data_IF_644039861383
#
_entry.id   IF_644039861383
#
_cell.length_a   1.000
_cell.length_b   1.000
_cell.length_c   1.000
_cell.angle_alpha   90.00
_cell.angle_beta   90.00
_cell.angle_gamma   90.00
#
_symmetry.space_group_name_H-M   'P 1'
#
loop_
_entity.id
_entity.type
_entity.pdbx_description
1 polymer ?
#
# COMPACT_ATOMS: atom_id res chain seq x y z
N UNK A 1 -2.69 -7.41 -35.31
CA UNK A 1 -1.83 -6.41 -35.49
C UNK A 1 -0.53 -7.04 -34.23
N UNK A 2 -1.41 -6.80 -33.37
CA UNK A 2 -0.13 -7.02 -31.89
C UNK A 2 0.99 -8.69 -32.33
N UNK A 3 0.13 -9.53 -32.60
CA UNK A 3 1.04 -10.77 -32.89
C UNK A 3 2.30 -10.78 -33.84
N UNK A 4 2.36 -9.55 -34.60
CA UNK A 4 3.66 -9.38 -35.47
C UNK A 4 4.80 -8.78 -34.63
N UNK A 5 4.74 -8.47 -33.64
CA UNK A 5 5.83 -7.79 -32.62
C UNK A 5 5.91 -8.49 -31.31
N UNK A 6 5.62 -9.29 -31.11
CA UNK A 6 5.54 -10.45 -30.05
C UNK A 6 6.82 -11.38 -30.53
N UNK A 7 8.12 -11.29 -30.02
CA UNK A 7 8.78 -12.19 -29.74
C UNK A 7 8.84 -13.39 -29.48
N UNK A 8 9.33 -13.98 -30.16
CA UNK A 8 9.29 -15.71 -30.22
C UNK A 8 9.78 -16.03 -28.80
N UNK A 9 9.27 -16.09 -27.53
CA UNK A 9 9.86 -16.42 -26.81
C UNK A 9 9.73 -17.62 -26.48
N UNK A 10 10.71 -18.47 -26.72
CA UNK A 10 10.53 -19.85 -26.30
C UNK A 10 10.49 -20.27 -24.78
N UNK A 11 9.77 -20.42 -24.34
CA UNK A 11 10.10 -21.01 -22.63
C UNK A 11 11.03 -22.15 -23.18
N UNK A 12 12.08 -22.20 -22.69
CA UNK A 12 13.12 -22.73 -22.45
C UNK A 12 13.21 -23.71 -21.48
N UNK A 13 12.40 -23.73 -20.28
CA UNK A 13 11.46 -24.78 -19.10
C UNK A 13 10.83 -26.15 -19.83
N UNK A 14 11.26 -26.98 -20.55
CA UNK A 14 10.30 -28.10 -20.51
C UNK A 14 10.78 -29.24 -19.43
N UNK A 15 10.06 -28.27 -18.47
CA UNK A 15 9.46 -28.81 -17.08
C UNK A 15 7.74 -29.22 -16.88
N UNK A 16 6.87 -30.27 -16.57
CA UNK A 16 5.73 -30.17 -15.89
C UNK A 16 5.70 -29.01 -14.68
N UNK A 17 5.33 -28.03 -14.78
CA UNK A 17 5.16 -26.76 -14.01
C UNK A 17 4.20 -27.27 -13.43
N UNK A 18 4.60 -27.82 -11.75
CA UNK A 18 3.39 -28.24 -10.66
C UNK A 18 3.19 -27.12 -10.15
N UNK A 19 1.29 -27.19 -10.00
CA UNK A 19 1.30 -26.08 -9.34
C UNK A 19 1.40 -26.35 -7.50
N UNK A 20 1.75 -25.58 -6.95
CA UNK A 20 2.06 -25.47 -5.35
C UNK A 20 0.18 -25.10 -4.71
N UNK A 21 -0.86 -25.71 -4.73
CA UNK A 21 -1.99 -25.32 -4.06
C UNK A 21 -1.93 -25.49 -3.02
N UNK A 22 -1.26 -26.43 -2.17
CA UNK A 22 -1.18 -26.96 -0.73
C UNK A 22 -0.22 -25.18 -0.10
N UNK A 23 1.10 -24.71 -0.94
CA UNK A 23 1.61 -23.62 -0.41
C UNK A 23 1.04 -22.67 -0.63
N UNK A 24 0.48 -22.66 -1.88
CA UNK A 24 -0.84 -21.16 -1.83
C UNK A 24 -1.93 -20.88 -1.25
N UNK A 25 -2.45 -22.18 -0.17
CA UNK A 25 -3.47 -22.45 0.58
C UNK A 25 -3.05 -21.81 1.96
N UNK A 26 -1.52 -22.55 2.56
CA UNK A 26 -0.54 -22.06 3.67
C UNK A 26 -0.48 -20.69 3.50
N UNK A 27 -0.02 -19.78 2.35
CA UNK A 27 -0.03 -18.37 3.02
C UNK A 27 -0.73 -18.14 2.48
N UNK A 28 -1.99 -18.44 2.17
CA UNK A 28 -3.72 -17.72 2.26
C UNK A 28 -3.65 -17.55 3.83
N UNK A 29 -3.61 -18.70 4.50
CA UNK A 29 -4.37 -18.58 6.29
C UNK A 29 -3.21 -18.14 6.75
N UNK A 30 -2.23 -17.92 6.42
CA UNK A 30 -0.90 -17.07 7.77
C UNK A 30 -1.54 -15.58 7.24
N UNK A 31 -1.63 -15.61 6.08
CA UNK A 31 -2.13 -13.91 6.08
C UNK A 31 -3.84 -13.10 6.00
N UNK A 32 -4.49 -14.15 6.37
CA UNK A 32 -5.75 -14.22 6.86
C UNK A 32 -5.71 -14.24 8.30
N UNK A 33 -4.68 -15.12 8.67
CA UNK A 33 -4.71 -15.24 10.55
C UNK A 33 -4.01 -14.02 10.71
N UNK A 34 -2.87 -13.28 10.31
CA UNK A 34 -2.16 -12.44 10.32
C UNK A 34 -3.11 -11.32 10.74
N UNK A 35 -4.42 -10.95 9.16
CA UNK A 35 -4.37 -9.96 9.35
C UNK A 35 -5.94 -9.92 10.42
N UNK A 36 -6.53 -11.04 11.00
CA UNK A 36 -7.45 -11.61 12.20
C UNK A 36 -6.58 -11.00 13.37
N UNK A 37 -5.73 -11.22 13.55
CA UNK A 37 -5.15 -11.19 14.56
C UNK A 37 -4.59 -9.72 14.89
N UNK A 38 -4.18 -8.75 14.28
CA UNK A 38 -3.86 -7.31 13.90
C UNK A 38 -5.22 -6.50 14.13
N UNK A 39 -6.04 -7.08 13.12
CA UNK A 39 -7.33 -6.32 13.53
C UNK A 39 -8.57 -6.55 15.53
N UNK A 40 -7.87 -7.83 15.85
CA UNK A 40 -8.86 -8.11 16.61
C UNK A 40 -8.21 -7.59 17.94
N UNK A 41 -6.48 -7.53 17.81
CA UNK A 41 -5.46 -6.92 19.24
C UNK A 41 -6.05 -5.56 18.75
N UNK A 42 -6.38 -5.06 17.70
CA UNK A 42 -5.92 -3.23 17.94
C UNK A 42 -7.46 -3.02 18.13
N UNK A 43 -8.69 -3.84 17.72
CA UNK A 43 -10.06 -3.26 18.13
C UNK A 43 -10.28 -3.64 19.86
N UNK A 44 -9.85 -4.73 20.16
CA UNK A 44 -10.47 -5.12 21.37
C UNK A 44 -9.05 -5.30 22.59
N UNK A 45 -7.61 -4.93 22.15
CA UNK A 45 -6.21 -5.47 23.17
C UNK A 45 -5.67 -6.59 23.34
N UNK A 46 -4.93 -7.05 24.34
CA UNK A 46 -4.64 -8.19 24.33
C UNK A 46 -5.60 -8.98 25.05
N UNK A 47 -6.63 -10.14 24.76
CA UNK A 47 -7.41 -11.46 25.15
C UNK A 47 -7.22 -13.14 24.91
N UNK A 48 -7.63 -13.81 25.16
CA UNK A 48 -7.74 -14.97 24.72
C UNK A 48 -7.75 -14.97 23.47
N UNK A 49 -8.36 -14.15 22.49
CA UNK A 49 -9.05 -14.98 21.53
C UNK A 49 -7.65 -14.60 20.34
N UNK A 50 -6.92 -13.41 20.91
CA UNK A 50 -5.64 -12.90 20.21
C UNK A 50 -4.86 -13.96 20.44
N UNK A 51 -4.59 -14.43 21.51
CA UNK A 51 -3.12 -15.09 22.09
C UNK A 51 -3.53 -16.50 21.21
N UNK A 52 -5.17 -16.86 20.70
CA UNK A 52 -5.48 -17.98 20.17
C UNK A 52 -4.52 -17.78 18.79
N UNK A 53 -4.99 -16.65 17.83
CA UNK A 53 -4.90 -16.29 16.69
C UNK A 53 -3.21 -15.95 16.53
N UNK A 54 -2.73 -15.59 17.13
CA UNK A 54 -1.21 -15.88 17.41
C UNK A 54 -0.41 -16.78 17.66
N UNK A 55 -1.11 -18.00 18.34
CA UNK A 55 -0.42 -19.41 18.14
C UNK A 55 -0.91 -19.74 16.66
N UNK A 56 -3.01 -20.13 16.38
CA UNK A 56 -2.76 -20.08 14.71
C UNK A 56 -1.90 -19.82 14.30
N UNK A 57 -1.59 -18.21 13.36
CA UNK A 57 -1.02 -18.05 12.67
C UNK A 57 0.75 -18.36 12.76
N UNK A 58 1.63 -18.56 13.98
CA UNK A 58 2.34 -18.91 13.97
C UNK A 58 2.78 -20.65 13.62
N UNK A 59 1.29 -20.97 13.90
CA UNK A 59 1.94 -22.49 14.16
C UNK A 59 1.23 -23.10 11.78
N UNK A 60 0.72 -22.32 11.28
CA UNK A 60 0.44 -22.14 10.00
C UNK A 60 1.52 -21.46 9.15
N UNK A 61 2.67 -20.30 9.67
CA UNK A 61 3.14 -20.30 9.53
C UNK A 61 4.53 -20.92 9.38
N UNK A 62 4.17 -21.83 10.25
CA UNK A 62 5.44 -22.88 10.89
C UNK A 62 5.08 -24.24 9.98
N UNK A 63 4.21 -24.72 9.17
CA UNK A 63 3.92 -25.21 8.49
C UNK A 63 4.07 -25.24 6.78
N UNK A 64 4.09 -23.13 6.68
CA UNK A 64 4.53 -22.81 5.73
C UNK A 64 5.84 -23.16 5.04
N UNK A 65 6.78 -22.94 6.51
CA UNK A 65 8.32 -22.83 6.32
C UNK A 65 8.70 -24.38 6.11
N UNK A 66 7.94 -25.36 6.70
CA UNK A 66 8.12 -26.59 6.98
C UNK A 66 7.88 -27.55 5.34
N UNK A 67 6.71 -26.95 4.75
CA UNK A 67 6.33 -27.03 3.48
C UNK A 67 6.86 -26.71 2.15
N UNK A 68 7.15 -25.45 2.33
CA UNK A 68 8.01 -24.69 1.11
C UNK A 68 9.40 -25.38 1.15
N UNK A 69 10.08 -25.88 2.27
CA UNK A 69 11.60 -26.30 2.17
C UNK A 69 11.67 -28.03 1.96
N UNK A 70 10.42 -28.69 1.78
CA UNK A 70 10.13 -30.25 1.54
C UNK A 70 9.86 -30.40 0.00
N UNK A 71 9.25 -29.15 -0.99
CA UNK A 71 8.04 -29.27 -1.62
C UNK A 71 9.46 -28.90 -3.20
N UNK A 72 9.42 -29.48 -4.19
CA UNK A 72 10.46 -29.36 -5.16
C UNK A 72 10.68 -27.99 -5.86
N UNK A 73 8.98 -27.61 -6.02
CA UNK A 73 9.29 -26.23 -6.92
C UNK A 73 8.17 -25.47 -5.95
N UNK A 74 8.90 -24.83 -4.80
CA UNK A 74 8.32 -24.00 -3.98
C UNK A 74 7.86 -22.46 -4.46
N UNK A 75 6.74 -21.95 -4.31
CA UNK A 75 6.31 -20.57 -4.70
C UNK A 75 7.00 -19.20 -3.73
N UNK A 76 7.48 -19.54 -2.68
CA UNK A 76 9.16 -19.45 -1.77
C UNK A 76 10.05 -19.44 -2.15
N UNK A 77 11.07 -19.51 -4.03
CA UNK A 77 12.09 -20.24 -3.90
C UNK A 77 13.27 -19.34 -2.39
N UNK A 78 14.15 -20.55 -1.59
CA UNK A 78 14.65 -19.57 -1.05
C UNK A 78 16.18 -18.84 -1.40
N UNK A 79 16.30 -18.77 -2.48
CA UNK A 79 17.51 -18.03 -3.13
C UNK A 79 16.71 -16.71 -3.40
N UNK A 80 15.77 -16.32 -3.58
CA UNK A 80 15.28 -15.10 -3.52
C UNK A 80 15.37 -14.25 -2.06
N UNK A 81 15.28 -14.87 -0.62
CA UNK A 81 15.69 -14.55 0.41
C UNK A 81 17.13 -14.27 0.62
N UNK A 82 18.22 -15.45 0.32
CA UNK A 82 19.71 -15.54 0.11
C UNK A 82 19.58 -13.58 -0.02
N UNK A 83 19.27 -13.16 -0.84
CA UNK A 83 19.82 -11.99 -1.66
C UNK A 83 19.09 -11.14 -0.69
N UNK A 84 20.22 -10.43 -0.10
CA UNK A 84 19.84 -9.04 1.04
C UNK A 84 19.15 -8.17 0.40
N UNK A 85 19.60 -7.63 -1.26
CA UNK A 85 18.84 -6.73 -1.87
C UNK A 85 17.41 -6.69 -2.30
N UNK A 86 17.29 -8.13 -2.66
CA UNK A 86 16.19 -8.45 -3.43
C UNK A 86 15.11 -8.65 -1.83
N UNK A 87 15.10 -8.39 -0.49
CA UNK A 87 14.48 -8.98 0.68
C UNK A 87 14.61 -7.51 1.00
N UNK A 88 16.00 -6.53 0.63
CA UNK A 88 15.43 -4.75 1.19
C UNK A 88 14.12 -4.13 -0.02
N UNK A 89 14.15 -4.59 -1.47
CA UNK A 89 13.11 -4.22 -2.05
C UNK A 89 11.70 -5.03 -1.39
N UNK A 90 11.43 -6.04 -0.87
CA UNK A 90 10.35 -6.38 -0.64
C UNK A 90 9.50 -6.03 0.74
N UNK A 91 10.76 -5.27 1.64
CA UNK A 91 11.03 -4.83 2.48
C UNK A 91 10.28 -3.28 2.44
N UNK A 92 10.36 -2.42 0.84
CA UNK A 92 10.06 -1.02 0.97
C UNK A 92 9.00 -1.28 0.17
N UNK A 93 8.29 -2.48 -0.47
CA UNK A 93 7.74 -2.90 -1.19
C UNK A 93 6.28 -2.65 -0.46
N UNK A 94 6.71 -3.80 1.00
CA UNK A 94 5.78 -3.65 2.12
C UNK A 94 5.02 -2.20 2.66
N UNK A 95 6.02 -1.39 2.80
CA UNK A 95 6.03 -0.03 3.13
C UNK A 95 5.29 0.84 2.65
N UNK A 96 5.46 0.88 0.83
CA UNK A 96 5.15 1.13 -0.16
C UNK A 96 3.86 0.92 0.15
N UNK A 97 3.36 -0.34 -0.03
CA UNK A 97 1.90 -0.76 0.46
C UNK A 97 1.06 -0.50 1.65
N UNK A 98 1.59 -0.48 2.91
CA UNK A 98 1.42 0.42 4.53
C UNK A 98 1.22 1.90 3.77
N UNK A 99 1.91 2.66 3.42
CA UNK A 99 1.44 4.28 2.94
C UNK A 99 0.20 4.05 1.57
N UNK A 100 0.09 3.83 1.06
CA UNK A 100 -0.51 3.71 -0.30
C UNK A 100 -1.66 3.12 -0.19
N UNK A 101 -1.82 1.87 0.26
CA UNK A 101 -3.47 1.98 0.99
C UNK A 101 -4.16 2.43 2.08
N UNK A 102 -3.45 3.12 2.75
CA UNK A 102 -3.56 4.23 4.05
C UNK A 102 -4.01 5.30 3.32
N UNK A 103 -3.51 5.37 2.65
CA UNK A 103 -4.06 6.65 1.78
C UNK A 103 -5.19 6.47 1.28
N UNK A 104 -5.14 5.53 0.32
CA UNK A 104 -6.21 5.43 -0.68
C UNK A 104 -7.87 5.51 0.22
N UNK A 105 -7.52 4.79 1.41
CA UNK A 105 -9.16 4.73 2.29
C UNK A 105 -9.24 6.15 3.52
N UNK A 106 -8.52 6.80 4.00
CA UNK A 106 -8.43 7.81 5.01
C UNK A 106 -8.54 8.75 4.23
N UNK A 107 -7.68 8.59 2.97
CA UNK A 107 -7.68 10.59 2.78
C UNK A 107 -9.19 11.28 2.08
N UNK A 108 -10.14 9.60 1.39
CA UNK A 108 -11.38 10.24 1.06
C UNK A 108 -12.11 10.21 2.33
N UNK A 109 -11.74 9.44 3.51
CA UNK A 109 -12.63 9.67 4.87
C UNK A 109 -12.46 10.94 5.62
N UNK A 110 -11.31 11.60 5.32
CA UNK A 110 -10.65 13.22 6.09
C UNK A 110 -11.37 14.06 5.01
N UNK A 111 -11.57 13.66 3.85
CA UNK A 111 -11.60 14.97 3.03
C UNK A 111 -13.33 15.15 2.73
N UNK A 112 -14.09 13.84 3.02
CA UNK A 112 -15.60 14.04 2.96
C UNK A 112 -16.14 13.68 4.45
N UNK A 113 -15.53 12.95 5.51
CA UNK A 113 -16.21 12.40 6.76
C UNK A 113 -15.52 14.10 7.29
N UNK A 114 -14.42 13.66 7.31
CA UNK A 114 -13.73 15.05 7.98
C UNK A 114 -13.85 16.70 7.54
N UNK A 115 -13.62 17.22 6.60
CA UNK A 115 -13.81 18.39 5.94
C UNK A 115 -14.96 18.65 5.57
N UNK A 116 -16.11 17.62 4.87
CA UNK A 116 -17.65 17.62 4.82
C UNK A 116 -17.72 18.00 3.08
N UNK A 117 -16.94 17.60 2.61
CA UNK A 117 -16.99 18.25 1.12
C UNK A 117 -17.60 16.99 0.42
N UNK A 118 -18.44 17.47 -0.78
CA UNK A 118 -19.21 16.55 -1.39
C UNK A 118 -18.11 15.40 -2.17
N UNK A 119 -19.00 14.10 -2.38
CA UNK A 119 -17.96 13.43 -3.07
C UNK A 119 -17.68 13.66 -4.62
N UNK A 120 -17.90 14.61 -5.09
CA UNK A 120 -17.60 15.58 -6.47
C UNK A 120 -16.28 16.18 -6.28
N UNK A 121 -16.39 17.14 -5.29
CA UNK A 121 -15.52 18.00 -4.97
C UNK A 121 -14.30 16.68 -4.42
N UNK A 122 -14.20 15.86 -3.64
CA UNK A 122 -12.72 14.94 -3.15
C UNK A 122 -12.56 14.19 -4.51
N UNK A 123 -13.27 14.19 -5.40
CA UNK A 123 -13.11 13.50 -6.24
C UNK A 123 -12.19 13.97 -7.18
N UNK A 124 -12.22 15.56 -7.76
CA UNK A 124 -11.64 16.68 -7.98
C UNK A 124 -10.16 16.55 -6.83
N UNK A 125 -10.16 16.55 -6.13
CA UNK A 125 -9.24 17.01 -4.95
C UNK A 125 -8.01 15.56 -5.13
N UNK A 126 -8.32 14.51 -5.32
CA UNK A 126 -7.64 13.17 -5.32
C UNK A 126 -7.22 13.06 -6.50
N UNK A 127 -7.65 13.47 -7.95
CA UNK A 127 -7.26 13.21 -9.48
C UNK A 127 -6.33 13.54 -9.24
N UNK A 128 -5.45 14.70 -9.19
CA UNK A 128 -4.01 15.26 -9.14
C UNK A 128 -3.02 13.99 -8.52
N UNK A 129 -3.64 13.07 -7.55
CA UNK A 129 -2.71 12.27 -6.70
C UNK A 129 -2.61 11.07 -8.42
N UNK A 130 -3.69 10.71 -8.57
CA UNK A 130 -3.61 9.51 -9.45
C UNK A 130 -2.72 9.79 -11.16
N UNK A 131 -3.00 11.43 -11.29
CA UNK A 131 -2.58 11.07 -12.61
C UNK A 131 -1.43 11.40 -12.44
N UNK A 132 -0.54 11.71 -11.24
CA UNK A 132 0.97 11.98 -10.90
C UNK A 132 1.25 10.16 -11.02
N UNK A 133 0.79 9.66 -10.36
CA UNK A 133 1.24 8.17 -10.15
C UNK A 133 1.63 8.03 -11.70
N UNK A 134 0.97 8.12 -12.77
CA UNK A 134 0.94 7.56 -14.23
C UNK A 134 1.77 8.24 -14.70
N UNK A 135 2.26 9.99 -14.89
CA UNK A 135 2.55 10.27 -15.36
C UNK A 135 3.92 10.79 -14.76
N UNK A 136 4.31 10.47 -13.22
CA UNK A 136 5.53 9.96 -12.89
C UNK A 136 6.35 8.51 -12.76
N UNK A 137 5.14 7.89 -13.21
CA UNK A 137 5.77 6.18 -14.08
C UNK A 137 6.29 6.32 -15.26
N UNK A 138 5.29 7.24 -16.30
CA UNK A 138 6.51 7.85 -17.60
C UNK A 138 7.27 8.08 -17.70
N UNK A 139 7.55 9.17 -16.74
CA UNK A 139 8.65 10.03 -16.59
C UNK A 139 10.21 9.39 -15.64
N UNK A 140 9.86 7.94 -14.89
CA UNK A 140 10.32 7.26 -14.07
C UNK A 140 11.40 6.64 -15.27
N UNK A 141 10.37 5.91 -16.23
CA UNK A 141 11.07 5.32 -16.98
C UNK A 141 12.23 5.46 -17.79
N UNK A 142 11.93 6.92 -18.00
CA UNK A 142 13.12 8.04 -18.72
C UNK A 142 14.46 8.23 -17.91
N UNK A 143 13.99 8.39 -16.36
CA UNK A 143 15.06 9.08 -15.32
C UNK A 143 15.72 8.07 -15.09
N UNK A 144 15.03 6.78 -14.53
CA UNK A 144 15.68 5.84 -14.00
C UNK A 144 17.13 5.23 -14.81
N UNK A 145 16.85 5.22 -16.14
CA UNK A 145 18.25 4.47 -17.18
C UNK A 145 19.13 5.54 -17.28
N UNK A 146 18.98 6.99 -16.85
CA UNK A 146 19.87 8.19 -17.60
C UNK A 146 20.87 8.14 -16.01
N UNK A 147 20.05 8.10 -14.36
CA UNK A 147 20.86 8.35 -13.15
C UNK A 147 22.01 7.11 -13.79
N UNK A 148 23.54 8.03 -13.03
CA UNK A 148 24.25 7.09 -12.13
C UNK A 148 24.00 6.56 -11.21
N UNK A 149 23.09 6.72 -10.25
CA UNK A 149 22.71 5.94 -9.06
C UNK A 149 21.42 5.77 -8.87
N UNK A 150 20.45 4.52 -9.53
CA UNK A 150 19.35 4.23 -9.84
C UNK A 150 18.44 4.34 -8.34
N UNK A 151 18.99 4.13 -8.31
CA UNK A 151 19.03 3.98 -6.12
C UNK A 151 18.50 5.56 -5.98
N UNK A 152 18.74 6.39 -6.36
CA UNK A 152 18.19 8.10 -5.50
C UNK A 152 16.98 8.24 -5.69
N UNK A 153 16.60 7.48 -6.99
CA UNK A 153 15.09 7.47 -7.36
C UNK A 153 13.98 7.23 -6.29
N UNK A 154 14.67 6.21 -5.12
CA UNK A 154 14.09 5.60 -4.30
C UNK A 154 13.45 6.30 -3.76
N UNK A 155 14.81 7.18 -2.81
CA UNK A 155 14.93 8.55 -1.95
C UNK A 155 14.18 9.07 -2.18
N UNK A 156 13.83 9.61 -3.47
CA UNK A 156 13.01 10.74 -3.74
C UNK A 156 11.41 10.57 -3.73
N UNK A 157 11.37 9.15 -3.93
CA UNK A 157 10.24 8.91 -4.25
C UNK A 157 9.54 8.65 -2.54
N UNK A 158 9.99 7.92 -1.89
CA UNK A 158 9.96 7.60 -0.22
C UNK A 158 10.15 9.35 0.56
N UNK A 159 11.08 10.23 -0.21
CA UNK A 159 11.21 11.75 0.60
C UNK A 159 9.56 12.24 0.26
N UNK A 160 9.53 12.33 -0.87
CA UNK A 160 7.48 12.78 -1.10
C UNK A 160 6.55 12.12 -0.66
N UNK A 161 6.44 10.90 -0.27
CA UNK A 161 6.02 10.37 0.34
C UNK A 161 5.76 10.72 1.73
N UNK A 162 6.81 10.63 2.43
CA UNK A 162 7.03 11.51 3.99
C UNK A 162 6.47 12.81 3.69
N UNK A 163 6.64 14.14 2.67
CA UNK A 163 6.43 15.07 2.73
C UNK A 163 4.99 15.33 2.57
N UNK A 164 4.71 14.25 1.85
CA UNK A 164 2.72 14.21 1.20
C UNK A 164 2.17 14.18 3.00
N UNK A 165 2.95 12.48 3.67
CA UNK A 165 2.04 12.27 4.79
C UNK A 165 2.07 13.41 5.96
N UNK A 166 3.09 14.42 5.96
CA UNK A 166 3.42 15.37 6.87
C UNK A 166 2.34 16.59 6.78
N UNK A 167 2.37 16.83 5.31
CA UNK A 167 1.66 17.88 4.58
C UNK A 167 0.00 17.46 5.12
N UNK A 168 -0.77 16.01 5.18
CA UNK A 168 -2.03 16.07 5.33
C UNK A 168 -2.27 16.14 6.67
N UNK A 169 -1.52 15.57 7.62
CA UNK A 169 -0.93 16.00 8.86
C UNK A 169 -1.94 17.68 9.24
N UNK A 170 -0.96 18.26 8.63
CA UNK A 170 -1.44 19.73 8.82
C UNK A 170 -2.76 20.45 8.27
N UNK A 171 -2.82 19.64 7.21
CA UNK A 171 -4.35 19.59 6.55
C UNK A 171 -5.57 19.75 7.65
N UNK A 172 -6.42 21.32 7.02
CA UNK A 172 -7.56 21.73 7.91
C UNK A 172 -8.37 22.04 6.97
N UNK A 173 -9.90 22.18 7.31
CA UNK A 173 -10.82 22.36 6.60
C UNK A 173 -10.52 24.28 6.11
N UNK A 174 -10.00 25.01 6.45
CA UNK A 174 -9.69 26.38 5.87
C UNK A 174 -8.09 26.19 5.11
N UNK A 175 -7.27 24.97 4.53
CA UNK A 175 -6.36 25.23 3.87
C UNK A 175 -6.43 25.54 2.69
N UNK A 176 -5.93 26.32 2.52
CA UNK A 176 -5.88 26.90 0.55
C UNK A 176 -5.35 25.34 -0.31
N UNK A 177 -6.73 25.42 -1.00
CA UNK A 177 -6.64 24.33 -1.96
C UNK A 177 -5.54 24.04 -2.81
N UNK A 178 -4.67 25.15 -3.24
CA UNK A 178 -3.44 24.86 -3.98
C UNK A 178 -2.74 24.06 -3.25
N UNK A 179 -2.34 24.14 -1.67
CA UNK A 179 -1.87 23.05 -0.92
C UNK A 179 -2.24 22.05 -0.77
N UNK A 180 -3.31 21.68 -1.23
CA UNK A 180 -4.12 20.50 -0.74
C UNK A 180 -3.69 19.70 -2.30
N UNK A 181 -3.70 20.23 -3.29
CA UNK A 181 -3.19 19.90 -4.37
C UNK A 181 -1.68 19.50 -4.75
N UNK A 182 -0.59 20.13 -3.86
CA UNK A 182 0.45 19.94 -3.99
C UNK A 182 0.76 19.14 -3.41
N UNK A 183 0.09 19.04 -2.14
CA UNK A 183 0.76 17.31 -1.11
C UNK A 183 0.10 15.95 -1.91
N UNK A 184 -1.34 16.28 -2.75
CA UNK A 184 -2.14 15.04 -3.76
C UNK A 184 -0.84 14.87 -4.90
N UNK A 185 -0.12 15.87 -5.56
CA UNK A 185 0.64 15.80 -6.62
C UNK A 185 2.43 15.00 -5.45
N UNK A 186 2.52 15.25 -4.44
CA UNK A 186 4.19 15.25 -4.10
C UNK A 186 3.55 13.34 -3.77
N UNK A 187 2.29 12.95 -2.98
CA UNK A 187 2.04 11.41 -2.70
C UNK A 187 2.03 10.39 -4.54
N UNK A 188 1.27 11.33 -5.28
CA UNK A 188 1.20 10.74 -6.63
C UNK A 188 2.84 10.90 -7.34
N UNK A 189 3.46 11.78 -6.96
CA UNK A 189 4.56 11.46 -7.46
C UNK A 189 5.75 10.53 -7.02
N UNK A 190 5.67 10.83 -5.28
CA UNK A 190 6.13 9.51 -4.65
C UNK A 190 5.88 8.23 -5.03
N UNK A 191 4.80 7.56 -4.90
CA UNK A 191 3.93 6.40 -5.23
C UNK A 191 4.71 6.11 -6.97
N UNK A 192 4.63 7.21 -7.73
CA UNK A 192 4.75 7.60 -9.27
C UNK A 192 6.30 6.50 -9.63
N UNK A 193 7.87 6.95 -8.80
CA UNK A 193 8.47 7.19 -8.80
C UNK A 193 8.65 5.54 -8.11
N UNK A 194 8.33 5.18 -6.92
CA UNK A 194 8.76 4.07 -6.20
C UNK A 194 8.08 2.97 -6.97
N UNK A 195 6.85 2.67 -7.23
CA UNK A 195 6.23 1.29 -7.90
C UNK A 195 6.73 0.66 -9.01
N UNK A 196 7.12 1.34 -10.16
CA UNK A 196 7.77 1.12 -10.99
C UNK A 196 9.51 0.73 -10.73
N UNK A 197 10.21 1.30 -10.14
CA UNK A 197 11.58 0.91 -9.81
C UNK A 197 11.83 -0.19 -8.75
N UNK A 198 10.99 -0.60 -7.64
CA UNK A 198 10.46 -1.79 -6.94
C UNK A 198 10.52 -2.97 -7.81
N UNK A 199 9.63 -2.70 -8.88
CA UNK A 199 9.72 -4.29 -10.00
C UNK A 199 10.86 -4.28 -10.83
N UNK A 200 11.35 -3.34 -11.31
CA UNK A 200 12.26 -3.34 -12.51
C UNK A 200 13.92 -3.92 -11.53
N UNK A 201 13.92 -3.04 -10.03
CA UNK A 201 15.39 -3.38 -9.06
C UNK A 201 15.37 -5.45 -8.56
N UNK A 202 13.49 -5.33 -8.60
CA UNK A 202 13.56 -6.93 -8.30
C UNK A 202 13.42 -7.68 -9.36
N UNK A 203 13.32 -7.56 -10.41
CA UNK A 203 13.85 -8.47 -11.35
C UNK A 203 14.90 -8.15 -12.25
N UNK A 204 15.84 -7.05 -11.65
CA UNK A 204 17.54 -7.17 -12.12
C UNK A 204 18.31 -8.06 -11.06
N UNK A 205 17.73 -7.89 -9.66
CA UNK A 205 18.39 -8.66 -8.66
C UNK A 205 18.15 -9.72 -8.83
N UNK A 206 17.14 -10.45 -8.96
CA UNK A 206 16.29 -11.63 -8.73
C UNK A 206 16.88 -12.38 -10.27
N UNK A 207 17.06 -12.01 -11.22
CA UNK A 207 17.85 -12.59 -12.43
C UNK A 207 16.33 -13.47 -13.31
N UNK A 208 16.81 -13.74 -14.54
CA UNK A 208 15.85 -14.20 -15.75
C UNK A 208 15.10 -15.17 -15.25
N UNK A 209 15.23 -16.42 -14.42
CA UNK A 209 14.79 -17.51 -14.43
C UNK A 209 13.55 -16.92 -12.72
N UNK A 210 13.67 -16.18 -12.46
CA UNK A 210 12.93 -16.24 -11.09
C UNK A 210 12.31 -14.62 -11.28
N UNK A 211 12.13 -14.21 -12.70
CA UNK A 211 11.37 -13.04 -13.22
C UNK A 211 9.93 -13.00 -12.38
N UNK A 212 9.01 -14.11 -12.98
CA UNK A 212 7.47 -14.08 -12.54
C UNK A 212 7.40 -13.83 -11.34
N UNK A 213 7.92 -15.18 -10.43
CA UNK A 213 8.16 -14.94 -9.12
C UNK A 213 8.27 -14.00 -8.42
N UNK A 214 9.70 -13.28 -8.62
CA UNK A 214 10.10 -12.35 -7.72
C UNK A 214 8.95 -11.08 -7.83
N UNK A 215 8.46 -10.79 -9.13
CA UNK A 215 7.15 -10.07 -8.97
C UNK A 215 6.45 -10.26 -7.85
N UNK A 216 5.71 -11.47 -8.11
CA UNK A 216 4.46 -12.02 -7.95
C UNK A 216 4.63 -11.57 -5.91
N UNK A 217 5.93 -11.82 -5.21
CA UNK A 217 6.16 -11.85 -3.97
C UNK A 217 6.33 -10.60 -4.03
N UNK A 218 6.83 -9.69 -4.84
CA UNK A 218 7.04 -8.08 -4.64
C UNK A 218 5.40 -7.92 -4.56
N UNK A 219 4.61 -7.87 -4.75
CA UNK A 219 3.48 -7.63 -4.81
C UNK A 219 2.74 -8.44 -4.03
N UNK A 220 2.60 -9.29 -2.99
CA UNK A 220 2.37 -9.80 -1.91
C UNK A 220 2.74 -9.07 -1.24
N UNK A 221 3.91 -8.90 -0.94
CA UNK A 221 3.98 -7.95 0.26
C UNK A 221 4.11 -6.86 0.57
N UNK A 222 3.42 -6.01 -0.98
CA UNK A 222 2.88 -4.82 -1.22
C UNK A 222 1.52 -5.08 -0.41
N UNK A 223 0.87 -6.21 -1.04
CA UNK A 223 -0.80 -5.88 -0.21
C UNK A 223 -0.67 -6.52 0.95
N UNK A 224 0.37 -7.35 1.40
CA UNK A 224 0.68 -7.26 3.23
C UNK A 224 0.82 -6.43 3.74
N UNK A 225 1.40 -5.37 3.65
CA UNK A 225 1.49 -3.93 3.86
C UNK A 225 0.65 -3.16 3.46
N UNK A 226 -0.32 -3.23 2.60
CA UNK A 226 -1.52 -2.05 2.44
C UNK A 226 -2.55 -2.92 3.71
N UNK A 227 -2.87 -4.34 3.48
CA UNK A 227 -3.54 -4.50 4.82
C UNK A 227 -3.35 -4.24 6.14
N UNK A 228 -2.04 -4.18 6.74
CA UNK A 228 -1.48 -3.82 7.76
C UNK A 228 -1.60 -2.73 7.95
N UNK A 229 -1.01 -1.71 7.39
CA UNK A 229 -1.34 -0.41 6.93
C UNK A 229 -2.75 0.32 7.30
N UNK A 230 -3.94 -0.24 6.59
CA UNK A 230 -4.99 0.16 6.63
C UNK A 230 -5.76 -0.37 7.52
N UNK A 231 -5.23 -1.66 8.39
CA UNK A 231 -5.89 -1.96 9.97
C UNK A 231 -4.95 -1.59 10.92
N UNK A 232 -3.96 -1.26 11.29
CA UNK A 232 -3.59 -0.26 12.22
C UNK A 232 -4.15 0.99 11.58
N UNK A 233 -3.80 1.68 10.97
CA UNK A 233 -4.56 3.53 11.04
C UNK A 233 -5.88 3.17 11.47
N UNK A 234 -6.70 2.41 10.97
CA UNK A 234 -8.17 1.98 11.39
C UNK A 234 -8.45 1.87 12.62
N UNK A 235 -7.65 1.03 13.41
CA UNK A 235 -7.92 0.92 14.64
C UNK A 235 -7.22 2.44 15.37
N UNK A 236 -6.13 2.75 15.15
CA UNK A 236 -6.09 4.05 15.59
C UNK A 236 -7.46 5.11 15.45
N UNK A 237 -7.52 4.95 14.46
CA UNK A 237 -8.65 6.17 13.73
C UNK A 237 -10.02 5.75 14.78
N UNK A 238 -10.37 4.63 14.65
CA UNK A 238 -11.88 3.76 15.66
C UNK A 238 -11.42 4.18 16.79
N UNK A 239 -10.23 4.02 17.40
CA UNK A 239 -9.88 4.06 19.01
C UNK A 239 -10.30 5.14 19.62
N UNK A 240 -9.28 6.21 18.93
CA UNK A 240 -9.41 7.70 19.40
C UNK A 240 -10.28 8.60 18.53
N UNK A 241 -10.92 8.15 17.81
CA UNK A 241 -12.30 8.49 17.72
C UNK A 241 -13.66 8.42 18.21
N UNK A 242 -13.78 6.54 19.22
CA UNK A 242 -14.96 6.47 19.95
C UNK A 242 -14.56 7.13 21.27
N UNK A 243 -13.14 7.08 21.47
CA UNK A 243 -12.79 7.76 23.10
C UNK A 243 -12.99 9.19 22.77
N UNK A 244 -12.90 10.07 21.88
CA UNK A 244 -13.70 11.21 21.66
C UNK A 244 -14.90 11.65 22.02
N UNK A 245 -15.37 10.77 20.75
CA UNK A 245 -16.86 10.93 20.67
C UNK A 245 -17.86 10.65 22.49
N UNK A 246 -17.46 9.82 22.81
CA UNK A 246 -17.45 9.44 23.95
C UNK A 246 -17.52 10.80 25.27
N UNK A 247 -16.41 11.39 25.05
CA UNK A 247 -16.51 12.37 26.12
C UNK A 247 -16.92 13.46 25.86
N UNK A 248 -17.09 13.35 24.25
CA UNK A 248 -17.80 15.11 24.06
C UNK A 248 -19.49 15.17 24.29
N UNK A 249 -20.12 13.91 24.26
CA UNK A 249 -21.34 13.27 24.19
C UNK A 249 -22.11 12.73 25.49
N UNK A 250 -21.12 12.42 26.29
CA UNK A 250 -21.57 11.96 28.01
C UNK A 250 -21.61 13.32 28.83
N UNK A 251 -20.95 14.35 28.22
CA UNK A 251 -21.52 15.42 28.81
C UNK A 251 -22.93 16.36 28.86
N UNK A 252 -23.39 15.92 27.92
CA UNK A 252 -24.77 16.30 26.92
C UNK A 252 -25.89 15.93 27.27
N UNK A 253 -26.13 14.63 27.17
CA UNK A 253 -27.78 13.79 26.72
C UNK A 253 -27.99 12.66 26.27
N UNK A 254 -28.57 11.55 26.53
CA UNK A 254 -29.34 10.55 26.77
C UNK A 254 -28.42 9.89 25.54
N UNK A 255 -28.16 8.47 25.67
CA UNK A 255 -27.29 7.13 25.44
C UNK A 255 -27.53 6.63 24.22
N UNK A 256 -28.66 6.37 23.94
CA UNK A 256 -29.51 5.18 22.58
C UNK A 256 -29.17 5.59 21.07
N UNK A 257 -28.42 7.13 20.88
CA UNK A 257 -28.07 7.75 19.53
C UNK A 257 -26.33 7.64 19.15
N UNK A 258 -25.83 7.60 20.29
CA UNK A 258 -24.38 7.46 20.27
C UNK A 258 -23.69 6.44 19.61
N UNK A 259 -24.63 5.74 19.66
CA UNK A 259 -23.86 4.04 18.83
C UNK A 259 -23.85 4.38 17.37
N UNK A 260 -24.75 5.71 17.03
CA UNK A 260 -24.46 5.68 15.17
C UNK A 260 -23.55 6.70 15.27
N UNK A 261 -23.20 7.50 16.03
CA UNK A 261 -22.18 8.17 16.09
C UNK A 261 -20.54 7.80 16.31
N UNK A 262 -20.40 6.76 16.60
CA UNK A 262 -19.56 6.04 17.32
C UNK A 262 -19.26 5.51 15.94
N UNK A 263 -19.39 5.10 14.58
CA UNK A 263 -19.48 4.62 13.13
C UNK A 263 -18.89 5.89 12.18
N UNK A 264 -18.11 6.26 12.18
CA UNK A 264 -16.98 7.22 11.38
C UNK A 264 -17.77 7.31 9.84
N UNK A 265 -18.55 6.46 9.45
CA UNK A 265 -18.72 5.74 8.23
C UNK A 265 -20.31 6.90 7.93
N UNK A 266 -20.71 7.30 9.43
CA UNK A 266 -22.00 8.03 8.71
C UNK A 266 -21.64 9.60 9.08
N UNK A 267 -20.22 9.74 8.47
CA UNK A 267 -20.26 11.33 8.44
C UNK A 267 -19.84 11.19 7.02
N UNK A 268 -19.54 9.96 5.72
CA UNK A 268 -19.40 10.08 4.67
C UNK A 268 -20.72 9.73 3.75
N UNK A 269 -21.80 9.02 4.78
CA UNK A 269 -22.75 8.81 3.89
C UNK A 269 -23.74 9.11 4.34
N UNK A 270 -24.33 10.08 3.08
CA UNK A 270 -25.58 11.10 3.40
C UNK A 270 -26.89 10.49 3.63
N UNK A 271 -27.14 9.56 3.54
CA UNK A 271 -28.65 8.63 3.86
C UNK A 271 -28.65 7.90 5.48
N UNK A 272 -27.42 8.29 5.81
CA UNK A 272 -27.15 7.88 7.41
C UNK A 272 -26.84 9.13 8.29
N UNK A 273 -26.53 10.41 7.93
CA UNK A 273 -27.08 11.81 8.01
C UNK A 273 -28.27 12.32 8.31
N UNK A 274 -29.02 11.76 7.35
CA UNK A 274 -30.58 12.36 6.86
C UNK A 274 -31.21 11.53 7.91
N UNK A 275 -30.85 10.49 8.27
CA UNK A 275 -31.45 9.18 9.19
C UNK A 275 -31.15 9.60 10.76
N UNK A 276 -30.30 9.87 10.86
CA UNK A 276 -29.74 10.75 12.14
C UNK A 276 -30.55 11.67 12.60
N UNK A 277 -30.34 13.02 11.82
CA UNK A 277 -31.00 14.31 11.76
C UNK A 277 -32.62 13.77 12.13
N UNK A 278 -33.21 12.78 11.25
CA UNK A 278 -34.36 12.49 11.48
C UNK A 278 -34.72 12.04 13.14
N UNK A 279 -34.12 11.16 13.59
CA UNK A 279 -34.17 10.68 14.69
C UNK A 279 -33.80 11.45 15.83
N UNK A 280 -32.92 12.42 15.69
CA UNK A 280 -32.83 13.61 16.81
C UNK A 280 -33.89 14.58 16.36
N UNK A 281 -34.07 14.59 15.68
CA UNK A 281 -35.43 15.94 15.48
C UNK A 281 -36.52 15.38 16.18
N UNK A 282 -37.03 13.84 15.56
CA UNK A 282 -37.89 13.38 17.01
C UNK A 282 -37.49 13.35 18.64
N UNK A 283 -37.02 13.74 18.74
CA UNK A 283 -36.11 13.84 20.30
C UNK A 283 -35.85 15.84 20.65
N UNK A 284 -36.31 16.20 19.40
CA UNK A 284 -36.37 17.70 19.78
C UNK A 284 -34.85 18.09 19.78
N UNK A 285 -33.95 17.63 19.13
CA UNK A 285 -32.13 18.45 19.53
C UNK A 285 -31.72 18.07 17.87
N UNK A 286 -30.91 19.29 17.64
CA UNK A 286 -30.65 19.62 16.43
C UNK A 286 -29.32 18.86 16.27
N UNK A 287 -29.26 17.86 14.68
CA UNK A 287 -28.11 17.34 14.40
C UNK A 287 -26.82 17.80 14.00
N UNK A 288 -26.69 18.81 13.86
CA UNK A 288 -25.96 19.46 13.14
C UNK A 288 -24.55 19.59 13.90
N UNK A 289 -24.72 20.43 15.61
CA UNK A 289 -23.39 20.33 16.39
C UNK A 289 -22.50 19.23 16.70
N UNK A 290 -23.48 18.24 16.83
CA UNK A 290 -22.89 16.50 17.41
C UNK A 290 -22.09 16.13 15.56
N UNK A 291 -23.00 16.42 14.33
CA UNK A 291 -22.50 15.85 13.40
C UNK A 291 -21.01 16.61 13.42
N UNK A 292 -20.85 18.34 13.89
CA UNK A 292 -19.38 19.37 13.60
C UNK A 292 -18.46 18.91 14.65
N UNK A 293 -19.25 18.45 15.37
CA UNK A 293 -18.15 18.00 16.70
C UNK A 293 -17.43 16.43 16.54
N UNK A 294 -18.05 15.63 15.54
CA UNK A 294 -17.89 14.42 15.11
C UNK A 294 -16.77 14.51 14.30
N UNK A 295 -17.21 15.64 13.03
CA UNK A 295 -16.00 15.90 12.16
C UNK A 295 -14.65 16.38 13.02
N UNK A 296 -14.43 16.97 13.65
CA UNK A 296 -13.49 17.36 14.70
C UNK A 296 -13.04 16.84 14.65
N UNK A 297 -13.44 15.74 15.71
CA UNK A 297 -12.70 14.41 16.23
C UNK A 297 -12.46 13.72 15.00
N UNK A 298 -13.00 13.31 14.17
CA UNK A 298 -12.02 12.40 13.13
C UNK A 298 -11.41 13.10 12.28
N UNK A 299 -11.07 14.68 12.29
CA UNK A 299 -9.64 15.25 11.79
C UNK A 299 -8.92 14.64 12.58
N UNK A 300 -8.64 15.08 13.75
CA UNK A 300 -7.97 15.02 14.72
C UNK A 300 -7.14 13.27 15.08
N UNK A 301 -8.71 12.14 14.80
CA UNK A 301 -7.91 10.90 14.55
C UNK A 301 -7.26 10.58 13.69
N UNK A 302 -7.78 10.84 12.29
CA UNK A 302 -6.58 10.53 10.97
C UNK A 302 -5.41 11.07 11.08
N UNK A 303 -5.29 12.30 11.33
CA UNK A 303 -4.48 13.16 11.67
C UNK A 303 -3.31 12.03 12.35
N UNK A 304 -3.63 11.67 13.31
CA UNK A 304 -2.93 10.61 14.47
C UNK A 304 -2.29 9.19 13.62
N UNK A 305 -3.63 9.05 13.25
CA UNK A 305 -3.34 8.12 11.91
C UNK A 305 -2.46 8.18 10.82
N UNK A 306 -2.52 9.15 10.39
CA UNK A 306 -1.09 9.88 9.66
C UNK A 306 0.19 9.90 10.03
N UNK A 307 0.45 10.10 11.39
CA UNK A 307 1.64 10.54 11.52
C UNK A 307 2.51 8.72 11.54
N UNK A 308 1.41 7.63 11.51
CA UNK A 308 2.08 6.31 11.39
C UNK A 308 2.22 6.22 9.95
N UNK A 309 1.86 6.70 9.11
CA UNK A 309 2.29 6.78 7.57
C UNK A 309 3.79 7.80 7.19
N UNK A 310 3.96 9.11 8.18
CA UNK A 310 5.30 9.59 8.14
C UNK A 310 6.08 8.60 8.74
N UNK A 311 6.22 7.77 10.05
CA UNK A 311 6.74 6.85 10.67
C UNK A 311 7.04 5.66 9.93
N UNK A 312 6.38 4.97 8.79
CA UNK A 312 6.14 4.11 7.82
C UNK A 312 7.66 4.57 6.93
N UNK A 313 6.94 5.75 6.02
CA UNK A 313 7.60 6.29 5.44
C UNK A 313 9.56 6.72 5.99
N UNK A 314 9.34 6.81 6.86
CA UNK A 314 10.86 7.34 6.99
C UNK A 314 11.27 6.34 7.46
N UNK A 315 11.02 5.27 7.96
CA UNK A 315 11.74 4.14 8.09
C UNK A 315 11.69 3.42 6.91
N UNK A 316 10.99 3.25 5.90
CA UNK A 316 11.49 3.10 4.23
C UNK A 316 12.64 3.99 3.50
N UNK A 317 12.38 5.35 3.93
CA UNK A 317 13.32 5.99 3.36
C UNK A 317 15.08 5.72 3.50
N UNK A 318 15.14 5.43 5.19
CA UNK A 318 16.20 4.82 6.20
C UNK A 318 16.61 3.79 5.13
N UNK A 319 15.68 2.38 4.84
CA UNK A 319 16.00 1.30 4.55
C UNK A 319 16.61 1.57 3.11
N UNK A 320 15.85 2.66 2.34
CA UNK A 320 16.47 2.61 0.91
C UNK A 320 18.00 2.75 1.12
N UNK A 321 19.36 2.25 1.98
CA UNK A 321 20.09 2.31 1.98
C UNK A 321 20.57 0.90 2.21
N UNK A 322 20.14 -0.22 2.73
CA UNK A 322 20.06 -0.97 2.04
C UNK A 322 19.80 -1.84 1.12
N UNK A 323 19.55 -1.29 -0.14
CA UNK A 323 19.59 -1.50 -1.38
C UNK A 323 20.63 -1.27 -2.35
N UNK A 324 21.21 -2.56 -2.83
CA UNK A 324 22.63 -2.50 -3.48
C UNK A 324 22.22 -1.82 -4.65
N UNK A 325 23.54 -1.44 -5.27
CA UNK A 325 23.53 -0.24 -6.31
C UNK A 325 23.37 -1.31 -7.52
N UNK A 326 21.99 -1.44 -8.00
CA UNK A 326 21.37 -1.33 -9.24
C UNK A 326 21.60 -1.27 -10.48
N UNK A 327 22.99 -2.09 -11.11
CA UNK A 327 23.65 -1.47 -12.31
C UNK A 327 22.17 -1.81 -13.63
N UNK A 328 21.96 -0.74 -14.26
CA UNK A 328 20.89 -0.93 -15.65
C UNK A 328 21.72 -1.50 -16.81
N UNK A 329 21.91 -2.70 -17.40
CA UNK A 329 22.87 -2.94 -18.23
C UNK A 329 21.80 -2.40 -19.69
N UNK A 330 22.21 -1.89 -20.25
CA UNK A 330 21.53 -1.18 -21.57
C UNK A 330 21.91 -2.59 -22.36
N UNK A 331 20.79 -2.51 -23.35
CA UNK A 331 20.71 -3.87 -24.44
C UNK A 331 21.49 -3.25 -25.26
N UNK A 332 22.90 -4.64 -24.81
CA UNK A 332 23.92 -4.04 -26.20
C UNK A 332 23.22 -4.77 -27.95
N UNK A 333 23.48 -3.90 -28.78
CA UNK A 333 22.82 -4.43 -29.55
C UNK A 333 23.59 -5.52 -30.55
N UNK A 334 22.87 -6.63 -30.69
CA UNK A 334 23.35 -7.85 -31.03
C UNK A 334 23.80 -7.47 -32.46
N UNK A 335 25.16 -7.57 -32.57
CA UNK A 335 25.80 -7.26 -33.95
C UNK A 335 25.60 -8.73 -34.74
N UNK A 336 24.85 -8.07 -35.59
CA UNK A 336 24.34 -8.88 -36.76
C UNK A 336 24.70 -9.11 -37.16
N UNK A 337 24.81 -10.63 -37.38
CA UNK A 337 25.97 -11.73 -38.21
C UNK A 337 26.65 -11.53 -38.98
N UNK A 338 28.16 -11.45 -38.25
CA UNK A 338 29.31 -12.23 -39.12
C UNK A 338 29.12 -13.74 -39.23
N UNK A 339 28.64 -13.91 -40.46
CA UNK A 339 28.53 -15.23 -41.25
C UNK A 339 27.55 -15.59 -42.21
N UNK A 340 28.04 -14.93 -42.91
CA UNK A 340 27.63 -15.55 -44.03
C UNK A 340 28.95 -16.14 -45.25
N UNK A 341 28.54 -17.55 -44.76
CA UNK A 341 29.68 -18.15 -45.57
C UNK A 341 29.32 -18.33 -46.89
N UNK A 342 30.97 -18.23 -47.11
CA UNK A 342 31.31 -18.26 -48.92
C UNK A 342 30.87 -19.57 -49.30
N UNK A 343 30.47 -19.70 -50.56
CA UNK A 343 29.79 -20.59 -51.45
C UNK A 343 31.58 -22.08 -51.93
N UNK A 344 32.01 -23.44 -51.57
CA UNK A 344 32.70 -23.53 -51.95
C UNK A 344 33.14 -23.96 -53.55
N UNK A 345 34.11 -23.13 -53.89
CA UNK A 345 34.53 -23.44 -55.45
C UNK A 345 34.39 -24.03 -56.01
N UNK A 346 34.09 -24.66 -57.18
CA UNK A 346 34.47 -25.68 -58.07
C UNK A 346 35.32 -25.37 -58.91
N UNK A 347 36.38 -26.18 -58.89
CA UNK A 347 37.66 -26.63 -59.04
C UNK A 347 38.04 -27.56 -60.03
#
# INVERSE_FOLDING_TARGET
FVWRYLPHIRQIQGGKIRLDWPGALLIALVLASLQLLVERLARHGPDATVLVLALVCALVLLALVVWERRFPQPILPSELFRNKGVVALFFLSFFTGFVMFALLFFLPLLLQGGFGLDPRQVGVLITPMVVCITVGSLINARVVIRLPRPNLVLYTGFMCLVLASAGFIVTHAGTPQPLVYLYMILAGVGLGFVMPNLTIFVQELAGRSLLGISTAVLQSFRMIGGMLGTTIVGAIVVQYYTSQIERVVTEGQGTDWIHKLKDPQMLVNQDSQTGFATDLQRLGLNADPFIDAARGVLVTSVHIGFLTLVIAGLVALVWVYRVPLVRLSRPQPQAAGQGRDDPPGKG
#
